data_IF_824894642763
#
_entry.id   IF_824894642763
#
_cell.length_a   1.000
_cell.length_b   1.000
_cell.length_c   1.000
_cell.angle_alpha   90.00
_cell.angle_beta   90.00
_cell.angle_gamma   90.00
#
_symmetry.space_group_name_H-M   'P 1'
#
loop_
_entity.id
_entity.type
_entity.pdbx_description
1 polymer ?
#
# COMPACT_ATOMS: atom_id res chain seq x y z
N UNK A 1 -36.20 -10.94 -30.63
CA UNK A 1 -37.74 -10.32 -30.75
C UNK A 1 -38.38 -10.76 -32.31
N UNK A 2 -39.15 -11.03 -32.09
CA UNK A 2 -40.24 -11.54 -33.17
C UNK A 2 -41.02 -10.24 -33.46
N UNK A 3 -41.36 -9.16 -34.10
CA UNK A 3 -42.26 -8.39 -34.31
C UNK A 3 -42.72 -8.79 -35.62
N UNK A 4 -44.19 -9.16 -35.50
CA UNK A 4 -45.54 -9.78 -36.23
C UNK A 4 -46.43 -8.67 -37.06
N UNK A 5 -46.53 -8.02 -37.89
CA UNK A 5 -47.48 -7.42 -38.28
C UNK A 5 -48.54 -7.97 -39.06
N UNK A 6 -49.96 -7.76 -39.18
CA UNK A 6 -51.07 -8.22 -39.52
C UNK A 6 -51.46 -7.04 -40.27
N UNK A 7 -51.95 -7.16 -41.51
CA UNK A 7 -52.95 -6.18 -41.78
C UNK A 7 -53.92 -6.76 -42.50
N UNK A 8 -55.35 -6.42 -41.97
CA UNK A 8 -56.35 -6.88 -42.63
C UNK A 8 -57.11 -5.92 -43.65
N UNK A 9 -57.56 -6.21 -44.42
CA UNK A 9 -58.23 -5.54 -45.74
C UNK A 9 -60.02 -5.31 -45.47
N UNK A 10 -60.57 -4.22 -45.87
CA UNK A 10 -62.23 -4.34 -45.75
C UNK A 10 -63.01 -5.41 -45.62
N UNK A 11 -62.87 -6.17 -46.60
CA UNK A 11 -63.47 -7.64 -46.88
C UNK A 11 -62.72 -8.88 -45.95
N UNK A 12 -61.82 -8.34 -45.06
CA UNK A 12 -61.19 -9.75 -44.11
C UNK A 12 -59.94 -10.29 -44.63
N UNK A 13 -59.69 -9.90 -46.11
CA UNK A 13 -57.82 -10.34 -46.27
C UNK A 13 -57.06 -10.19 -45.55
N UNK A 14 -56.25 -11.19 -44.89
CA UNK A 14 -55.02 -10.93 -43.52
C UNK A 14 -53.45 -10.91 -44.71
N UNK A 15 -52.76 -9.80 -44.69
CA UNK A 15 -51.62 -10.15 -44.77
C UNK A 15 -50.30 -9.93 -43.50
N UNK A 16 -49.65 -10.93 -43.63
CA UNK A 16 -48.75 -11.01 -42.41
C UNK A 16 -47.30 -10.97 -42.62
N UNK A 17 -46.59 -10.48 -41.92
CA UNK A 17 -45.02 -10.37 -42.07
C UNK A 17 -44.49 -10.12 -40.80
N UNK A 18 -43.29 -10.92 -40.58
CA UNK A 18 -42.35 -10.99 -39.39
C UNK A 18 -41.22 -10.46 -39.94
N UNK A 19 -40.96 -9.70 -38.82
CA UNK A 19 -39.23 -9.16 -38.63
C UNK A 19 -38.82 -9.33 -37.38
N UNK A 20 -37.59 -9.91 -37.43
CA UNK A 20 -36.49 -10.36 -36.40
C UNK A 20 -36.07 -9.25 -35.99
N UNK A 21 -36.06 -9.02 -34.65
CA UNK A 21 -35.03 -7.89 -34.26
C UNK A 21 -34.11 -8.36 -33.02
N UNK A 22 -33.17 -8.29 -33.49
CA UNK A 22 -31.93 -9.28 -32.72
C UNK A 22 -31.65 -7.46 -31.60
N UNK A 23 -32.19 -8.42 -30.72
CA UNK A 23 -31.23 -7.85 -29.57
C UNK A 23 -29.77 -8.15 -28.93
N UNK A 24 -28.73 -7.28 -28.89
CA UNK A 24 -27.35 -8.19 -28.73
C UNK A 24 -27.45 -7.08 -27.09
N UNK A 25 -26.85 -8.29 -25.81
CA UNK A 25 -26.82 -7.21 -24.34
C UNK A 25 -25.74 -6.53 -24.36
N UNK A 26 -25.59 -5.25 -24.32
CA UNK A 26 -24.52 -4.99 -23.72
C UNK A 26 -23.66 -5.81 -22.58
N UNK A 27 -22.34 -5.72 -22.62
CA UNK A 27 -21.62 -5.64 -21.62
C UNK A 27 -21.79 -4.93 -20.20
N UNK A 28 -21.84 -5.34 -19.47
CA UNK A 28 -21.23 -4.88 -18.01
C UNK A 28 -20.38 -5.25 -17.34
N UNK A 29 -19.58 -4.24 -16.48
CA UNK A 29 -18.25 -4.26 -15.09
C UNK A 29 -19.22 -4.07 -13.96
N UNK A 30 -19.21 -4.91 -13.10
CA UNK A 30 -19.65 -4.80 -11.58
C UNK A 30 -18.56 -5.06 -11.18
N UNK A 31 -17.56 -3.90 -10.35
CA UNK A 31 -16.30 -3.89 -9.19
C UNK A 31 -17.26 -4.65 -7.50
N UNK A 32 -16.58 -4.69 -6.68
CA UNK A 32 -16.82 -4.87 -5.74
C UNK A 32 -16.16 -3.91 -4.67
N UNK A 33 -16.75 -3.11 -4.09
CA UNK A 33 -18.51 -3.12 -3.45
C UNK A 33 -19.36 -3.17 -3.97
N UNK A 34 -18.97 -1.73 -5.04
CA UNK A 34 -20.34 -1.96 -6.04
C UNK A 34 -19.97 -0.72 -7.23
N UNK A 35 -20.46 -0.76 -8.63
CA UNK A 35 -20.07 0.59 -9.70
C UNK A 35 -18.86 0.09 -10.28
N UNK A 36 -18.72 0.90 -10.94
CA UNK A 36 -17.92 0.76 -12.09
C UNK A 36 -16.32 0.67 -11.57
N UNK A 37 -16.17 0.02 -10.15
CA UNK A 37 -14.79 0.24 -9.79
C UNK A 37 -14.26 -1.17 -8.62
N UNK A 38 -13.45 -1.99 -9.03
CA UNK A 38 -13.29 -2.62 -7.62
C UNK A 38 -12.02 -1.89 -7.33
N UNK A 39 -12.04 -2.21 -5.71
CA UNK A 39 -11.06 -1.59 -4.77
C UNK A 39 -10.13 -2.74 -4.11
N UNK A 40 -9.16 -3.01 -4.45
CA UNK A 40 -8.52 -4.20 -2.73
C UNK A 40 -7.30 -2.83 -1.67
N UNK A 41 -7.70 -3.29 -0.62
CA UNK A 41 -6.76 -2.87 0.01
C UNK A 41 -5.06 -3.69 0.51
N UNK A 42 -4.01 -2.87 0.14
CA UNK A 42 -2.80 -3.85 0.68
C UNK A 42 -2.09 -2.70 1.79
N UNK A 43 -0.96 -3.57 2.44
CA UNK A 43 -0.49 -2.89 3.79
C UNK A 43 1.10 -2.74 3.66
N UNK A 44 1.81 -1.63 3.47
CA UNK A 44 3.45 -1.40 3.41
C UNK A 44 4.15 -2.37 4.27
N UNK A 45 3.52 -2.10 5.37
CA UNK A 45 3.93 -2.55 6.98
C UNK A 45 4.54 -3.99 6.44
N UNK A 46 3.45 -4.52 5.82
CA UNK A 46 3.81 -6.07 5.25
C UNK A 46 4.82 -6.40 3.99
N UNK A 47 5.24 -5.35 3.78
CA UNK A 47 6.62 -5.51 2.27
C UNK A 47 7.52 -6.21 2.79
N UNK A 48 7.92 -7.60 2.35
CA UNK A 48 9.04 -7.63 2.76
C UNK A 48 10.72 -7.69 2.66
N UNK A 49 11.25 -7.36 3.70
CA UNK A 49 12.26 -6.62 4.05
C UNK A 49 11.97 -4.76 3.93
N UNK A 50 11.43 -4.79 3.97
CA UNK A 50 10.41 -3.36 4.37
C UNK A 50 9.82 -2.53 5.04
N UNK A 51 8.91 -3.24 5.53
CA UNK A 51 7.38 -2.89 6.75
C UNK A 51 8.32 -3.38 7.49
N UNK A 52 7.58 -2.38 8.49
CA UNK A 52 7.45 -2.59 9.94
C UNK A 52 6.80 -3.54 10.84
N UNK A 53 5.73 -3.95 10.23
CA UNK A 53 5.01 -5.53 10.15
C UNK A 53 4.07 -5.35 11.49
N UNK A 54 4.04 -3.77 12.16
CA UNK A 54 3.04 -3.31 13.13
C UNK A 54 1.89 -2.50 13.16
N UNK A 55 1.38 -2.22 11.86
CA UNK A 55 0.51 -1.43 11.49
C UNK A 55 -0.81 -1.61 10.95
N UNK A 56 -0.53 -3.10 11.00
CA UNK A 56 -2.55 -3.63 10.81
C UNK A 56 -2.86 -3.52 12.00
N UNK A 57 -3.77 -2.91 12.89
CA UNK A 57 -4.57 -3.38 13.62
C UNK A 57 -5.18 -5.11 13.69
N UNK A 58 -5.05 -5.11 14.27
CA UNK A 58 -5.13 -6.67 14.55
C UNK A 58 -6.32 -7.42 13.72
N UNK A 59 -7.70 -6.35 13.85
CA UNK A 59 -8.82 -6.61 13.28
C UNK A 59 -8.80 -6.64 11.62
N UNK A 60 -7.50 -5.97 11.07
CA UNK A 60 -7.36 -6.11 9.34
C UNK A 60 -6.88 -6.63 9.05
N UNK A 61 -6.22 -8.13 8.40
CA UNK A 61 -4.99 -8.70 8.36
C UNK A 61 -4.60 -8.35 6.89
N UNK A 62 -4.83 -6.87 6.34
CA UNK A 62 -4.33 -6.97 4.84
C UNK A 62 -2.76 -7.20 5.06
N UNK A 63 -2.17 -8.18 3.71
CA UNK A 63 -0.55 -8.18 3.75
C UNK A 63 -0.12 -7.55 2.20
N UNK A 64 1.02 -7.57 2.01
CA UNK A 64 1.65 -6.87 0.77
C UNK A 64 0.91 -7.57 -0.83
N UNK A 65 0.38 -8.98 -0.47
CA UNK A 65 -0.23 -9.35 -1.20
C UNK A 65 -1.91 -9.36 -0.89
N UNK A 66 -2.77 -9.36 -1.62
CA UNK A 66 -4.37 -9.10 -1.42
C UNK A 66 -5.14 -9.48 -2.76
N UNK A 67 -6.03 -10.36 -3.05
CA UNK A 67 -6.90 -11.02 -3.60
C UNK A 67 -8.19 -10.18 -3.78
N UNK A 68 -8.75 -9.83 -5.14
CA UNK A 68 -9.56 -9.08 -5.64
C UNK A 68 -10.43 -9.59 -6.56
N UNK A 69 -11.45 -9.54 -6.97
CA UNK A 69 -12.33 -9.34 -8.01
C UNK A 69 -13.07 -8.69 -8.72
N UNK A 70 -13.60 -8.93 -10.25
CA UNK A 70 -15.16 -8.30 -10.47
C UNK A 70 -15.56 -9.04 -11.51
N UNK A 71 -16.65 -8.18 -11.42
CA UNK A 71 -18.02 -9.77 -12.58
C UNK A 71 -18.22 -8.77 -13.61
N UNK A 72 -18.29 -9.56 -14.66
CA UNK A 72 -18.67 -9.52 -16.20
C UNK A 72 -20.24 -9.62 -16.64
N UNK A 73 -20.64 -9.25 -16.70
CA UNK A 73 -22.19 -9.78 -17.50
C UNK A 73 -21.76 -9.42 -18.74
N UNK A 74 -21.76 -11.25 -19.38
CA UNK A 74 -21.33 -11.20 -20.63
C UNK A 74 -23.22 -11.67 -21.47
N UNK A 75 -23.47 -12.24 -20.83
CA UNK A 75 -25.04 -12.19 -21.25
C UNK A 75 -24.48 -13.37 -22.39
N UNK A 76 -23.89 -14.60 -22.31
CA UNK A 76 -23.47 -15.76 -22.93
C UNK A 76 -22.73 -15.69 -23.88
N UNK A 77 -22.40 -13.98 -24.34
CA UNK A 77 -21.19 -13.53 -25.52
C UNK A 77 -19.82 -13.82 -25.55
N UNK A 78 -18.92 -14.03 -26.25
CA UNK A 78 -17.64 -14.18 -25.96
C UNK A 78 -17.29 -12.31 -26.16
N UNK A 79 -15.97 -12.32 -25.43
CA UNK A 79 -15.49 -11.43 -25.38
C UNK A 79 -13.79 -11.06 -25.09
N UNK A 80 -13.60 -9.90 -25.73
CA UNK A 80 -12.33 -9.39 -25.52
C UNK A 80 -12.50 -8.39 -24.13
N UNK A 81 -11.35 -9.08 -23.14
CA UNK A 81 -11.13 -8.15 -22.18
C UNK A 81 -9.61 -7.33 -22.09
N UNK A 82 -9.53 -6.01 -21.88
CA UNK A 82 -8.45 -5.43 -21.29
C UNK A 82 -8.14 -5.18 -20.19
N UNK A 83 -7.08 -5.22 -19.37
CA UNK A 83 -6.82 -5.30 -17.89
C UNK A 83 -5.37 -4.15 -17.94
N UNK A 84 -5.35 -3.09 -18.09
CA UNK A 84 -3.83 -2.49 -17.66
C UNK A 84 -3.55 -2.33 -18.89
N UNK A 85 -4.04 -2.76 -20.22
CA UNK A 85 -2.92 -2.71 -21.41
C UNK A 85 -2.57 -4.60 -21.52
N UNK A 86 -3.44 -5.64 -21.03
CA UNK A 86 -3.16 -6.71 -21.14
C UNK A 86 -4.33 -7.41 -22.05
N UNK A 87 -4.60 -7.88 -23.29
CA UNK A 87 -5.71 -8.05 -23.46
C UNK A 87 -5.57 -9.56 -23.37
N UNK A 88 -6.81 -9.93 -22.66
CA UNK A 88 -7.58 -11.22 -22.58
C UNK A 88 -8.72 -11.66 -23.31
N UNK A 89 -9.00 -13.00 -23.72
CA UNK A 89 -10.21 -13.51 -24.35
C UNK A 89 -11.16 -14.51 -23.57
N UNK A 90 -12.50 -13.64 -23.36
CA UNK A 90 -13.52 -15.32 -22.83
C UNK A 90 -14.29 -15.86 -24.22
N UNK A 91 -14.00 -17.25 -24.15
CA UNK A 91 -14.61 -18.09 -25.35
C UNK A 91 -15.23 -18.82 -24.37
N UNK A 92 -16.65 -19.15 -24.81
CA UNK A 92 -17.03 -20.76 -24.09
C UNK A 92 -17.37 -20.33 -22.72
N UNK A 93 -17.28 -19.30 -22.37
CA UNK A 93 -17.15 -18.81 -20.85
C UNK A 93 -16.08 -19.39 -19.99
N UNK A 94 -14.92 -19.31 -20.64
CA UNK A 94 -13.68 -19.64 -19.76
C UNK A 94 -13.01 -18.38 -20.57
N UNK A 95 -11.45 -17.53 -19.50
CA UNK A 95 -10.95 -16.80 -20.00
C UNK A 95 -9.86 -17.33 -20.09
N UNK A 96 -8.82 -17.08 -21.24
CA UNK A 96 -7.76 -17.11 -22.27
C UNK A 96 -6.66 -15.80 -22.16
N UNK A 97 -5.64 -16.15 -22.38
CA UNK A 97 -4.16 -15.12 -22.89
C UNK A 97 -3.26 -15.95 -23.42
N UNK A 98 -3.29 -15.63 -24.81
CA UNK A 98 -2.57 -15.54 -25.85
C UNK A 98 -2.83 -17.53 -26.24
N UNK A 99 -4.29 -17.87 -25.79
CA UNK A 99 -4.55 -19.21 -26.52
C UNK A 99 -4.54 -20.43 -24.99
N UNK A 100 -3.97 -19.47 -23.60
CA UNK A 100 -4.06 -20.72 -23.23
C UNK A 100 -4.77 -20.15 -21.71
N UNK A 101 -5.78 -21.13 -21.07
CA UNK A 101 -6.75 -20.57 -20.13
C UNK A 101 -6.06 -20.26 -18.69
N UNK A 102 -6.89 -19.29 -18.89
CA UNK A 102 -5.75 -18.44 -17.14
C UNK A 102 -6.41 -19.14 -16.75
N UNK A 103 -5.84 -19.96 -15.51
CA UNK A 103 -5.98 -20.41 -14.14
C UNK A 103 -4.63 -19.63 -13.36
N UNK A 104 -4.95 -20.11 -11.63
CA UNK A 104 -3.83 -20.01 -10.64
C UNK A 104 -2.72 -20.53 -10.81
N UNK A 105 -2.62 -21.80 -11.87
CA UNK A 105 -1.11 -22.28 -12.21
C UNK A 105 -0.47 -21.35 -13.74
N UNK A 106 -1.46 -21.20 -13.99
CA UNK A 106 -1.33 -20.35 -15.63
C UNK A 106 -1.85 -18.76 -14.74
N UNK A 107 -1.54 -18.13 -14.18
CA UNK A 107 -2.04 -16.82 -14.17
C UNK A 107 -1.06 -15.72 -15.05
N UNK A 108 -1.65 -14.53 -15.26
CA UNK A 108 -1.43 -13.30 -16.26
C UNK A 108 -0.89 -12.32 -15.73
N UNK A 109 0.37 -12.03 -15.34
CA UNK A 109 0.54 -10.62 -14.67
C UNK A 109 0.35 -9.85 -16.01
N UNK A 110 -0.54 -8.29 -15.13
CA UNK A 110 -0.77 -7.14 -15.86
C UNK A 110 0.47 -6.00 -15.23
N UNK A 111 1.33 -5.78 -16.31
CA UNK A 111 2.18 -4.89 -16.17
C UNK A 111 1.62 -3.08 -15.94
N UNK A 112 2.05 -2.00 -15.32
CA UNK A 112 2.14 -1.22 -15.38
C UNK A 112 1.16 -0.29 -14.27
N UNK A 113 1.57 -0.97 -12.75
CA UNK A 113 1.36 -0.99 -12.02
C UNK A 113 2.71 -0.23 -11.39
N UNK A 114 2.81 1.00 -10.81
CA UNK A 114 4.12 2.03 -10.01
C UNK A 114 4.54 1.58 -8.99
N UNK A 115 3.46 0.82 -7.76
CA UNK A 115 3.74 0.31 -6.96
C UNK A 115 4.08 -1.34 -6.94
N UNK A 116 3.39 -1.77 -7.30
CA UNK A 116 3.13 -3.53 -7.43
C UNK A 116 2.63 -4.20 -8.37
N UNK A 117 2.29 -5.33 -8.83
CA UNK A 117 1.73 -6.08 -9.39
C UNK A 117 0.42 -6.70 -9.41
N UNK A 118 -0.31 -6.53 -10.48
CA UNK A 118 -1.69 -7.34 -10.84
C UNK A 118 -1.29 -8.64 -11.18
N UNK A 119 -1.57 -9.53 -10.85
CA UNK A 119 -1.60 -10.89 -11.60
C UNK A 119 -3.47 -11.61 -12.04
N UNK A 120 -3.78 -11.92 -12.54
CA UNK A 120 -5.21 -12.53 -13.03
C UNK A 120 -5.09 -14.22 -12.86
N UNK A 121 -5.98 -14.78 -12.12
CA UNK A 121 -5.51 -15.77 -11.90
C UNK A 121 -6.86 -16.65 -12.20
N UNK A 122 -7.71 -16.38 -12.85
CA UNK A 122 -9.25 -17.23 -13.36
C UNK A 122 -10.47 -16.36 -13.50
N UNK A 123 -11.15 -17.07 -13.70
CA UNK A 123 -12.50 -16.46 -13.84
C UNK A 123 -13.45 -17.64 -13.59
N UNK A 124 -14.62 -16.99 -12.76
CA UNK A 124 -15.41 -18.37 -12.65
C UNK A 124 -16.76 -18.28 -13.86
N UNK A 125 -17.84 -19.52 -13.46
CA UNK A 125 -18.74 -19.27 -14.63
C UNK A 125 -19.94 -18.63 -14.65
N UNK A 126 -19.51 -17.84 -13.51
CA UNK A 126 -20.70 -16.51 -13.24
C UNK A 126 -19.93 -15.33 -13.97
N UNK A 127 -18.77 -16.14 -14.52
CA UNK A 127 -17.99 -14.23 -15.28
C UNK A 127 -16.77 -13.22 -14.06
N UNK A 128 -17.24 -14.06 -13.13
CA UNK A 128 -16.16 -13.67 -11.50
C UNK A 128 -14.70 -13.79 -12.12
N UNK A 129 -13.84 -13.03 -12.46
CA UNK A 129 -12.84 -12.60 -12.92
C UNK A 129 -11.84 -12.68 -11.50
N UNK A 130 -10.95 -13.03 -10.76
CA UNK A 130 -9.82 -13.43 -9.81
C UNK A 130 -8.61 -12.50 -10.22
N UNK A 131 -8.72 -12.22 -9.13
CA UNK A 131 -7.16 -10.92 -9.59
C UNK A 131 -6.14 -10.83 -8.07
N UNK A 132 -5.27 -11.23 -7.83
CA UNK A 132 -4.11 -10.92 -6.55
C UNK A 132 -3.11 -9.75 -7.35
N UNK A 133 -2.99 -8.73 -6.38
CA UNK A 133 -2.30 -7.63 -6.31
C UNK A 133 -1.45 -7.78 -5.36
N UNK A 134 -0.07 -7.25 -6.02
CA UNK A 134 1.41 -7.92 -4.78
C UNK A 134 1.76 -6.37 -4.39
N UNK A 135 1.56 -5.34 -3.51
CA UNK A 135 2.59 -4.21 -3.56
C UNK A 135 4.37 -4.79 -3.26
N UNK A 136 5.10 -4.01 -4.20
CA UNK A 136 6.79 -4.09 -3.62
C UNK A 136 7.71 -3.41 -3.66
N UNK A 137 6.57 -1.86 -3.83
CA UNK A 137 7.56 -0.69 -3.49
C UNK A 137 6.67 -0.01 -2.56
N UNK A 138 6.95 1.21 -1.38
CA UNK A 138 5.69 1.88 -0.76
C UNK A 138 4.86 2.80 -1.44
N UNK A 139 4.22 3.69 -1.17
CA UNK A 139 3.72 4.48 -1.55
C UNK A 139 3.73 6.00 -0.82
N UNK A 140 4.19 7.26 -1.07
CA UNK A 140 4.85 8.43 -0.61
C UNK A 140 3.28 8.77 -0.08
N UNK A 141 2.33 8.95 1.00
CA UNK A 141 1.62 9.65 1.65
C UNK A 141 2.03 11.21 1.50
N UNK A 142 2.88 11.63 0.61
CA UNK A 142 3.24 13.03 0.81
C UNK A 142 1.94 14.01 0.41
N UNK A 143 1.51 14.75 1.77
CA UNK A 143 0.42 16.01 1.77
C UNK A 143 -0.39 15.69 2.52
N UNK A 144 -0.61 14.42 3.20
CA UNK A 144 -1.46 13.94 3.92
C UNK A 144 -0.61 14.93 5.35
N UNK A 145 -1.79 15.73 5.99
CA UNK A 145 -1.52 16.49 6.85
C UNK A 145 -2.36 15.95 8.76
N UNK A 146 -2.38 14.87 8.65
CA UNK A 146 -2.10 13.97 10.33
C UNK A 146 -0.14 14.01 10.38
N UNK A 147 0.63 14.15 9.92
CA UNK A 147 2.10 14.48 10.39
C UNK A 147 2.23 15.65 11.46
N UNK A 148 1.20 15.64 12.27
CA UNK A 148 1.38 16.49 13.56
C UNK A 148 2.71 15.84 14.66
N UNK A 149 3.53 16.53 14.72
CA UNK A 149 4.72 15.71 15.72
C UNK A 149 3.84 16.31 17.14
N UNK A 150 4.19 14.96 17.71
CA UNK A 150 3.20 15.11 19.03
C UNK A 150 2.00 13.86 19.39
N UNK A 151 1.54 13.71 17.76
CA UNK A 151 0.19 12.77 17.92
C UNK A 151 0.77 11.02 17.48
N UNK A 152 0.94 10.49 18.44
CA UNK A 152 1.59 9.06 18.49
C UNK A 152 1.52 8.36 17.37
N UNK A 153 0.68 8.46 16.23
CA UNK A 153 0.49 7.36 15.39
C UNK A 153 -0.24 8.40 13.85
N UNK A 154 0.48 9.44 13.95
CA UNK A 154 0.97 10.21 12.62
C UNK A 154 0.99 9.35 10.93
N UNK A 155 -0.29 9.37 10.60
CA UNK A 155 0.03 8.36 8.77
C UNK A 155 -0.07 7.00 8.91
N UNK A 156 0.27 6.19 10.14
CA UNK A 156 -0.15 5.14 10.27
C UNK A 156 -1.52 4.25 10.18
N UNK A 157 -1.57 3.42 9.28
CA UNK A 157 -2.75 3.15 8.60
C UNK A 157 -3.73 3.83 7.72
N UNK A 158 -3.19 5.14 7.00
CA UNK A 158 -3.94 5.89 6.05
C UNK A 158 -3.92 5.51 4.81
N UNK A 159 -4.87 5.13 4.35
CA UNK A 159 -5.18 4.67 3.05
C UNK A 159 -4.87 5.38 1.96
N UNK A 160 -4.12 4.84 1.23
CA UNK A 160 -3.64 5.88 -0.27
C UNK A 160 -3.37 5.49 -1.53
N UNK A 161 -3.70 6.07 -2.64
CA UNK A 161 -3.99 5.35 -3.78
C UNK A 161 -2.75 5.01 -4.26
N UNK A 162 -2.17 3.74 -4.33
CA UNK A 162 -0.89 2.98 -5.23
C UNK A 162 -1.23 2.83 -6.20
N UNK A 163 -1.89 2.05 -6.76
CA UNK A 163 -2.40 1.88 -8.54
C UNK A 163 -3.78 1.55 -9.02
N UNK A 164 -3.81 1.81 -10.14
CA UNK A 164 -4.98 1.87 -11.01
C UNK A 164 -4.81 1.11 -12.29
N UNK A 165 -5.71 0.15 -12.20
CA UNK A 165 -5.73 -0.78 -14.15
C UNK A 165 -6.91 -0.35 -14.36
N UNK A 166 -6.98 0.03 -15.94
CA UNK A 166 -8.43 0.35 -16.35
C UNK A 166 -8.59 -0.91 -16.89
N UNK A 167 -10.01 -1.08 -16.79
CA UNK A 167 -10.66 -2.27 -17.50
C UNK A 167 -11.43 -2.03 -18.43
N UNK A 168 -11.59 -2.53 -20.05
CA UNK A 168 -12.68 -2.72 -20.87
C UNK A 168 -13.15 -4.08 -21.05
N UNK A 169 -14.38 -4.27 -21.28
CA UNK A 169 -15.10 -5.45 -21.93
C UNK A 169 -15.85 -5.37 -23.46
N UNK A 170 -15.44 -5.80 -24.49
CA UNK A 170 -15.99 -5.47 -25.70
C UNK A 170 -16.30 -6.66 -25.70
N UNK A 171 -17.78 -6.71 -26.34
CA UNK A 171 -18.35 -7.92 -27.07
C UNK A 171 -19.20 -7.19 -28.72
N UNK A 172 -19.56 -8.41 -29.29
CA UNK A 172 -20.74 -7.89 -30.45
C UNK A 172 -21.17 -6.46 -30.12
N UNK A 173 -22.03 -6.66 -29.22
CA UNK A 173 -23.05 -5.38 -28.50
C UNK A 173 -22.41 -4.17 -27.89
N UNK A 174 -20.88 -4.28 -27.52
CA UNK A 174 -20.39 -2.74 -27.27
C UNK A 174 -19.16 -3.06 -26.16
N UNK A 175 -18.99 -2.31 -25.72
CA UNK A 175 -17.79 -1.70 -24.85
C UNK A 175 -18.66 -1.76 -23.63
N UNK A 176 -17.94 -1.89 -22.25
CA UNK A 176 -18.57 -1.85 -20.66
C UNK A 176 -17.01 -1.22 -20.34
N UNK A 177 -16.73 -0.16 -19.55
CA UNK A 177 -15.03 0.12 -18.59
C UNK A 177 -15.63 -0.01 -17.44
N UNK A 178 -14.34 -0.41 -16.78
CA UNK A 178 -14.38 -0.22 -15.52
C UNK A 178 -13.12 0.20 -14.71
N UNK A 179 -12.62 -0.07 -13.60
CA UNK A 179 -11.33 0.29 -12.71
C UNK A 179 -11.08 -0.13 -11.66
N UNK A 180 -10.12 -1.34 -11.78
CA UNK A 180 -9.11 -1.94 -10.50
C UNK A 180 -8.04 -1.04 -9.96
N UNK A 181 -8.85 -0.99 -8.76
CA UNK A 181 -8.04 0.52 -7.96
C UNK A 181 -7.60 0.12 -6.70
N UNK A 182 -6.05 0.37 -6.45
CA UNK A 182 -5.31 -0.45 -5.17
C UNK A 182 -5.03 0.78 -4.45
N UNK A 183 -5.96 0.35 -2.86
CA UNK A 183 -4.95 1.60 -1.83
C UNK A 183 -4.19 0.70 -1.14
N UNK A 184 -3.06 1.39 -0.38
CA UNK A 184 -2.60 0.83 0.23
C UNK A 184 -2.10 1.61 1.67
N UNK A 185 -2.04 0.89 2.88
CA UNK A 185 -2.25 1.87 4.23
C UNK A 185 -1.08 2.06 4.26
N UNK A 186 -0.69 3.20 5.02
CA UNK A 186 0.76 3.54 5.04
C UNK A 186 1.64 2.89 6.44
N UNK A 187 2.75 3.08 6.00
CA UNK A 187 3.86 1.99 7.08
C UNK A 187 4.42 3.22 7.88
N UNK A 188 4.43 3.71 9.36
CA UNK A 188 5.04 4.12 10.10
C UNK A 188 6.24 4.20 10.77
N UNK A 189 7.20 4.45 11.21
CA UNK A 189 8.70 4.56 12.46
C UNK A 189 8.44 4.22 13.08
N UNK A 190 8.71 3.09 13.91
CA UNK A 190 8.51 2.07 14.90
C UNK A 190 9.78 2.77 15.75
N UNK A 191 9.54 2.86 17.60
CA UNK A 191 10.68 3.09 18.17
C UNK A 191 10.16 2.05 19.27
N UNK A 192 10.90 1.12 18.81
CA UNK A 192 10.62 -0.01 19.78
C UNK A 192 11.07 -0.39 21.23
N UNK A 193 12.19 0.43 21.22
CA UNK A 193 13.19 0.47 22.86
C UNK A 193 14.14 1.78 22.84
N UNK A 194 13.83 2.22 23.94
CA UNK A 194 14.98 3.16 24.58
C UNK A 194 14.96 3.15 25.93
N UNK A 195 16.03 2.75 26.09
CA UNK A 195 16.43 2.35 27.65
C UNK A 195 17.60 2.60 28.15
N UNK A 196 17.70 3.04 29.11
CA UNK A 196 19.42 3.58 29.68
C UNK A 196 19.58 2.70 31.03
N UNK A 197 20.87 1.98 30.68
CA UNK A 197 21.45 1.27 32.05
C UNK A 197 21.49 2.08 33.15
N UNK A 198 21.29 3.67 33.41
CA UNK A 198 21.57 4.40 34.27
C UNK A 198 20.37 5.55 34.10
N UNK A 199 19.48 5.53 35.40
CA UNK A 199 18.71 6.68 35.48
C UNK A 199 19.19 7.73 36.42
N UNK A 200 20.45 7.87 36.53
CA UNK A 200 21.26 9.32 36.90
C UNK A 200 22.59 8.81 36.52
N UNK A 201 23.22 9.97 36.18
CA UNK A 201 24.57 10.04 35.46
C UNK A 201 25.57 10.39 37.17
N UNK A 202 26.69 9.69 37.59
CA UNK A 202 27.13 10.46 38.54
C UNK A 202 28.32 11.89 38.79
N UNK A 203 28.32 12.36 39.41
CA UNK A 203 29.32 13.64 38.99
C UNK A 203 30.44 12.85 38.78
N UNK A 204 31.46 13.33 37.68
CA UNK A 204 32.78 13.09 37.07
C UNK A 204 32.16 11.87 35.94
N UNK A 205 31.13 11.59 35.77
CA UNK A 205 31.28 10.18 34.75
C UNK A 205 30.74 11.14 33.33
N UNK A 206 31.63 10.78 32.51
CA UNK A 206 31.83 11.23 30.84
C UNK A 206 30.82 10.58 29.83
N UNK A 207 29.88 9.43 30.13
CA UNK A 207 29.32 8.81 29.42
C UNK A 207 27.97 8.33 29.93
N UNK A 208 26.95 8.49 29.13
CA UNK A 208 25.47 7.57 29.25
C UNK A 208 25.47 6.50 28.18
N UNK A 209 25.44 5.20 28.57
CA UNK A 209 25.25 4.48 27.83
C UNK A 209 23.77 3.45 27.87
N UNK A 210 23.13 3.19 27.01
CA UNK A 210 21.99 2.61 26.70
C UNK A 210 21.42 1.19 25.86
N UNK A 211 20.21 0.81 25.51
CA UNK A 211 19.92 0.54 23.91
C UNK A 211 18.83 1.36 23.10
N UNK A 212 18.74 1.47 22.29
CA UNK A 212 17.96 2.31 21.10
C UNK A 212 17.71 1.38 19.81
N UNK A 213 16.34 0.87 19.56
CA UNK A 213 15.98 0.34 18.71
C UNK A 213 14.66 0.85 17.83
N UNK A 214 15.01 0.39 17.02
CA UNK A 214 14.04 1.38 15.86
C UNK A 214 13.93 1.00 14.33
N UNK A 215 12.59 0.86 13.79
CA UNK A 215 12.55 0.70 12.52
C UNK A 215 12.11 1.73 11.92
N UNK A 216 12.38 2.70 10.51
CA UNK A 216 11.66 3.66 9.82
C UNK A 216 10.87 3.09 8.99
N UNK A 217 10.24 2.24 9.11
CA UNK A 217 9.12 1.47 8.39
C UNK A 217 9.75 0.76 6.83
N UNK A 218 8.57 1.17 5.67
CA UNK A 218 8.60 0.88 4.42
C UNK A 218 9.27 1.91 3.82
N UNK A 219 9.07 2.94 4.13
CA UNK A 219 9.98 4.42 4.01
C UNK A 219 10.94 4.76 4.35
N UNK A 220 12.12 3.85 4.76
CA UNK A 220 13.40 3.77 4.80
C UNK A 220 14.44 4.68 4.42
N UNK A 221 13.83 4.99 2.47
CA UNK A 221 14.87 6.09 2.55
C UNK A 221 15.06 7.48 2.73
N UNK A 222 15.66 8.23 2.93
CA UNK A 222 15.42 9.84 3.39
C UNK A 222 15.67 9.66 4.97
N UNK A 223 14.80 8.50 5.53
CA UNK A 223 14.50 8.37 7.21
C UNK A 223 15.70 9.22 7.91
N UNK A 224 15.14 9.88 8.83
CA UNK A 224 16.20 10.50 9.93
C UNK A 224 15.73 10.13 11.31
N UNK A 225 17.27 9.82 12.08
CA UNK A 225 16.87 9.63 13.79
C UNK A 225 17.76 11.30 13.95
N UNK A 226 16.67 11.62 15.50
CA UNK A 226 16.92 12.72 16.15
C UNK A 226 17.42 12.49 17.43
N UNK A 227 18.21 13.09 18.04
CA UNK A 227 18.16 12.75 19.43
C UNK A 227 18.84 13.89 20.56
N UNK A 228 18.21 14.59 20.76
CA UNK A 228 17.47 15.56 21.63
C UNK A 228 18.48 14.82 23.08
N UNK A 229 19.58 15.59 23.79
CA UNK A 229 19.62 15.29 25.07
C UNK A 229 20.99 16.56 25.30
N UNK A 230 20.58 16.85 26.85
CA UNK A 230 21.03 18.16 27.53
C UNK A 230 21.24 19.44 26.47
N UNK A 231 20.10 19.77 26.03
CA UNK A 231 19.67 20.83 24.93
C UNK A 231 21.04 21.00 24.19
N UNK A 232 21.61 19.46 23.72
CA UNK A 232 21.91 19.00 22.19
C UNK A 232 21.47 18.41 21.59
N UNK A 233 21.45 18.68 19.98
CA UNK A 233 20.67 17.55 19.20
C UNK A 233 21.89 17.04 18.26
N UNK A 234 21.61 15.92 18.05
CA UNK A 234 22.52 14.69 17.09
C UNK A 234 21.09 14.61 15.97
N UNK A 235 21.87 14.25 14.89
CA UNK A 235 20.78 14.05 13.69
C UNK A 235 22.18 12.82 13.13
N UNK A 236 21.29 11.98 13.27
CA UNK A 236 21.55 10.34 12.53
C UNK A 236 21.16 10.22 11.17
N UNK A 237 21.78 10.06 10.08
CA UNK A 237 21.83 9.26 8.72
C UNK A 237 22.43 7.86 8.27
N UNK A 238 21.39 7.06 7.95
CA UNK A 238 21.69 5.96 7.57
C UNK A 238 23.05 5.90 6.16
N UNK A 239 24.18 4.86 5.97
CA UNK A 239 24.47 4.67 5.09
C UNK A 239 25.61 3.51 5.73
N UNK A 240 25.55 2.94 4.19
CA UNK A 240 25.93 1.61 4.48
C UNK A 240 25.28 0.58 5.16
N UNK A 241 24.11 0.68 5.70
CA UNK A 241 23.12 -0.23 6.62
C UNK A 241 23.70 0.84 8.05
N UNK A 242 24.25 1.50 8.68
CA UNK A 242 24.56 1.80 9.80
C UNK A 242 24.03 3.68 9.79
N UNK A 243 23.82 3.59 11.27
CA UNK A 243 23.85 4.96 11.35
C UNK A 243 24.73 5.53 12.18
N UNK A 244 24.99 6.95 11.72
CA UNK A 244 26.16 7.85 12.00
C UNK A 244 25.34 9.33 12.12
N UNK A 245 25.83 9.21 13.61
CA UNK A 245 25.15 10.64 14.45
C UNK A 245 26.31 12.24 14.35
N UNK A 246 25.72 13.17 13.82
CA UNK A 246 26.51 13.94 13.69
C UNK A 246 25.55 15.73 14.63
N UNK A 247 26.38 16.13 15.28
CA UNK A 247 25.70 17.62 16.17
C UNK A 247 26.42 17.63 17.27
N UNK A 248 25.89 18.06 18.40
CA UNK A 248 26.89 18.30 19.56
C UNK A 248 27.85 19.65 19.61
N UNK A 249 27.43 21.03 19.71
CA UNK A 249 28.22 22.51 19.94
C UNK A 249 29.52 22.15 20.79
N UNK A 250 28.62 21.64 21.94
CA UNK A 250 29.89 21.67 23.23
C UNK A 250 30.65 20.40 23.15
N UNK A 251 31.15 20.04 22.52
CA UNK A 251 32.02 18.86 22.19
C UNK A 251 31.36 17.33 22.89
N UNK A 252 30.45 17.75 23.12
CA UNK A 252 29.30 16.03 23.38
C UNK A 252 29.38 15.42 21.83
N UNK A 253 28.95 14.09 21.95
CA UNK A 253 28.56 13.23 21.13
C UNK A 253 28.20 11.84 21.72
N UNK A 254 27.51 11.44 20.49
CA UNK A 254 26.49 10.43 20.28
C UNK A 254 26.18 9.41 19.05
N UNK A 255 26.68 8.38 19.84
CA UNK A 255 27.22 7.02 18.90
C UNK A 255 26.15 5.88 19.32
N UNK A 256 26.31 5.12 17.97
CA UNK A 256 24.92 4.01 18.03
C UNK A 256 25.79 2.84 17.22
N UNK A 257 26.01 2.10 18.06
CA UNK A 257 26.71 0.86 17.56
C UNK A 257 25.63 -0.24 17.32
N UNK A 258 24.92 -1.29 16.33
CA UNK A 258 23.68 -1.87 16.87
C UNK A 258 22.65 -0.93 17.46
N UNK A 259 21.93 -2.25 18.26
CA UNK A 259 21.26 -1.47 19.36
C UNK A 259 22.03 -0.62 20.65
N UNK A 260 22.93 -0.53 20.86
CA UNK A 260 24.03 0.04 21.92
C UNK A 260 24.15 1.24 21.73
N UNK A 261 23.75 2.36 22.44
CA UNK A 261 24.55 3.63 22.68
C UNK A 261 25.26 4.36 23.41
N UNK A 262 25.86 5.42 22.73
CA UNK A 262 26.77 5.73 23.81
C UNK A 262 27.08 7.98 23.99
N UNK A 263 25.71 8.07 24.53
CA UNK A 263 26.30 9.61 25.01
C UNK A 263 27.84 10.16 25.59
N UNK A 264 28.58 10.96 25.01
CA UNK A 264 29.26 11.43 25.94
C UNK A 264 29.38 12.87 25.69
N UNK A 265 29.03 12.99 26.96
CA UNK A 265 29.16 14.41 28.13
C UNK A 265 30.62 15.55 27.51
N UNK A 266 29.95 16.58 27.52
CA UNK A 266 30.97 17.67 27.55
C UNK A 266 32.18 17.79 28.62
N UNK A 267 32.68 18.00 28.76
CA UNK A 267 34.07 17.84 30.14
C UNK A 267 33.05 19.33 31.02
N UNK A 268 33.04 19.90 30.55
CA UNK A 268 31.92 20.93 31.60
C UNK A 268 31.01 20.74 32.57
N UNK A 269 30.29 19.68 32.11
CA UNK A 269 29.33 19.08 32.56
C UNK A 269 29.22 18.30 33.40
N UNK A 270 30.85 17.67 33.84
CA UNK A 270 30.85 16.27 34.98
C UNK A 270 31.76 16.59 35.92
N UNK A 271 31.89 17.79 36.53
CA UNK A 271 32.48 18.50 37.53
C UNK A 271 31.82 19.15 38.44
N UNK A 272 30.27 19.43 38.30
CA UNK A 272 30.08 20.31 39.68
C UNK A 272 29.08 20.40 40.80
N UNK A 273 29.78 18.77 41.08
CA UNK A 273 29.45 18.32 42.31
C UNK A 273 28.11 17.54 42.68
N UNK A 274 27.62 17.52 41.49
CA UNK A 274 25.86 16.85 41.18
C UNK A 274 25.54 15.54 40.80
N UNK A 275 24.98 14.99 40.99
CA UNK A 275 24.29 14.00 39.98
C UNK A 275 23.12 14.33 39.19
N UNK A 276 22.79 13.94 37.92
CA UNK A 276 22.43 14.34 36.95
C UNK A 276 21.31 13.74 36.75
N UNK A 277 20.21 14.09 36.09
CA UNK A 277 19.16 13.59 35.16
C UNK A 277 18.84 14.09 34.07
N UNK A 278 19.74 12.75 33.72
CA UNK A 278 19.58 13.37 32.03
C UNK A 278 18.34 12.75 30.71
N UNK A 279 17.57 14.01 30.58
CA UNK A 279 16.85 13.33 29.82
C UNK A 279 17.53 13.09 28.09
N UNK A 280 16.56 12.10 27.69
CA UNK A 280 17.16 11.67 26.40
C UNK A 280 15.88 11.49 25.33
N UNK A 281 15.53 12.42 23.99
CA UNK A 281 14.61 12.30 24.00
C UNK A 281 14.58 11.75 22.22
N UNK A 282 14.27 10.17 21.39
CA UNK A 282 14.76 10.34 20.37
C UNK A 282 13.26 10.26 19.79
N UNK A 283 13.74 11.03 17.62
CA UNK A 283 12.85 11.09 17.43
C UNK A 283 12.88 10.44 16.16
N UNK A 284 12.28 9.52 15.33
CA UNK A 284 12.33 8.89 14.09
C UNK A 284 11.56 9.51 13.46
N UNK A 285 11.75 10.14 12.13
CA UNK A 285 11.20 10.55 10.90
C UNK A 285 11.66 9.42 9.19
N UNK A 286 10.70 9.04 8.85
CA UNK A 286 10.90 8.25 7.50
C UNK A 286 11.28 9.09 6.39
N UNK A 287 10.86 8.39 4.88
CA UNK A 287 10.83 9.15 4.15
C UNK A 287 9.79 9.84 3.72
N UNK A 288 8.86 10.17 3.88
CA UNK A 288 7.74 10.75 3.62
C UNK A 288 7.51 11.35 4.52
N UNK A 289 7.83 11.54 5.74
CA UNK A 289 7.90 12.25 6.77
C UNK A 289 6.95 11.99 8.32
N UNK A 290 6.67 10.43 8.65
CA UNK A 290 6.37 10.27 9.75
C UNK A 290 7.09 10.11 10.78
N UNK A 291 6.46 10.09 11.88
CA UNK A 291 7.21 10.27 13.38
C UNK A 291 6.78 9.56 14.00
N UNK A 292 8.19 8.70 14.79
CA UNK A 292 7.64 7.91 16.04
C UNK A 292 9.10 8.63 17.05
N UNK A 293 8.50 9.21 18.25
CA UNK A 293 9.20 9.91 19.32
C UNK A 293 8.61 9.34 21.00
N UNK A 294 10.17 9.25 21.91
CA UNK A 294 9.89 8.77 22.86
C UNK A 294 10.95 9.46 23.55
N UNK A 295 10.89 9.49 24.99
CA UNK A 295 11.62 10.40 26.20
C UNK A 295 11.47 9.19 27.15
#
# INVERSE_FOLDING_TARGET
IILKVTVTDGDGDIAQQSVTVNTVAVPLFEGAPSGGSSVVTTDEGNIPGMGSGTETPATQPFGAATDGSFRMQLHGADATVTIGGTELKVENGKLYHNGVEVTADAAVSVPGGAHGTLTVTGMDADGTVHYTYTLTTPVDATGNASNRPGEGDAGRGEAVRADAFDVSITTTGGTATGQITVDALDDAPVLSTLDTTQTTVADGEAALTGTLSFTPGADAEGAQVTVEVEGQTFTGTKANGEWTFTGGSDGSSFQLNGTAFTYTRPASNTTDGRNDTIILKVTVTDGDGDIAQQS
#
